data_IF_467027077367
#
_entry.id   IF_467027077367
#
_cell.length_a   1.000
_cell.length_b   1.000
_cell.length_c   1.000
_cell.angle_alpha   90.00
_cell.angle_beta   90.00
_cell.angle_gamma   90.00
#
_symmetry.space_group_name_H-M   'P 1'
#
loop_
_entity.id
_entity.type
_entity.pdbx_description
1 polymer ?
#
# COMPACT_ATOMS: atom_id res chain seq x y z
N UNK A 1 2.80 22.54 -7.85
CA UNK A 1 2.01 20.95 -7.67
C UNK A 1 2.00 20.57 -8.83
N UNK A 2 2.40 19.02 -9.01
CA UNK A 2 1.88 18.15 -10.60
C UNK A 2 1.27 17.39 -10.23
N UNK A 3 0.34 17.16 -9.97
CA UNK A 3 -1.04 16.30 -9.93
C UNK A 3 -1.59 15.78 -11.25
N UNK A 4 -0.77 14.97 -12.20
CA UNK A 4 -1.68 14.84 -13.47
C UNK A 4 -0.69 15.10 -14.24
N UNK A 5 0.33 15.45 -14.65
CA UNK A 5 1.90 15.39 -15.73
C UNK A 5 2.10 14.19 -15.76
N UNK A 6 2.70 13.49 -16.77
CA UNK A 6 3.54 12.28 -17.17
C UNK A 6 4.69 12.54 -17.05
N UNK A 7 6.20 11.50 -16.55
CA UNK A 7 7.04 12.31 -16.78
C UNK A 7 7.68 12.88 -17.55
N UNK A 8 7.46 12.33 -18.79
CA UNK A 8 7.29 13.27 -20.48
C UNK A 8 7.18 14.26 -20.94
N UNK A 9 5.97 14.77 -20.28
CA UNK A 9 5.31 15.84 -20.40
C UNK A 9 5.91 16.67 -18.95
N UNK A 10 6.68 16.40 -18.37
CA UNK A 10 7.49 17.21 -17.37
C UNK A 10 8.64 17.56 -17.83
N UNK A 11 9.09 16.60 -18.35
CA UNK A 11 10.38 16.60 -19.45
C UNK A 11 10.51 17.60 -20.20
N UNK A 12 9.33 17.65 -20.84
CA UNK A 12 9.08 18.34 -22.27
C UNK A 12 8.94 19.62 -21.58
N UNK A 13 8.14 20.21 -20.63
CA UNK A 13 7.58 21.14 -20.41
C UNK A 13 8.91 22.46 -19.56
N UNK A 14 9.92 21.19 -18.70
CA UNK A 14 10.99 21.76 -18.01
C UNK A 14 11.92 22.08 -19.32
N UNK A 15 12.41 21.38 -20.49
CA UNK A 15 12.72 21.86 -21.37
C UNK A 15 13.02 22.99 -22.40
N UNK A 16 11.14 22.99 -22.44
CA UNK A 16 11.03 24.23 -22.98
C UNK A 16 10.84 25.46 -22.65
N UNK A 17 11.16 25.65 -20.87
CA UNK A 17 11.57 26.83 -19.96
C UNK A 17 12.94 26.88 -19.84
N UNK A 18 13.99 26.23 -20.12
CA UNK A 18 15.40 26.14 -19.94
C UNK A 18 15.70 26.57 -21.22
N UNK A 19 14.84 26.53 -22.36
CA UNK A 19 15.39 26.37 -23.70
C UNK A 19 15.87 27.53 -24.05
N UNK A 20 15.18 29.00 -23.56
CA UNK A 20 15.55 30.09 -23.56
C UNK A 20 16.94 31.06 -23.08
N UNK A 21 17.63 29.62 -22.25
CA UNK A 21 18.29 30.21 -21.18
C UNK A 21 20.16 29.72 -22.44
N UNK A 22 20.04 29.08 -22.89
CA UNK A 22 21.14 28.59 -23.62
C UNK A 22 20.66 28.81 -25.14
N UNK A 23 22.19 29.23 -25.83
CA UNK A 23 22.44 29.81 -26.93
C UNK A 23 22.87 28.65 -27.89
N UNK A 24 22.95 27.72 -27.62
CA UNK A 24 24.25 26.83 -28.62
C UNK A 24 23.54 25.24 -28.84
N UNK A 25 22.71 24.53 -27.39
CA UNK A 25 21.83 23.39 -27.41
C UNK A 25 21.15 23.31 -26.12
N UNK A 26 20.10 22.76 -26.56
CA UNK A 26 19.46 22.27 -25.04
C UNK A 26 19.74 21.20 -25.08
N UNK A 27 19.54 21.45 -23.41
CA UNK A 27 20.05 19.96 -22.64
C UNK A 27 19.11 18.72 -22.78
N UNK A 28 19.93 17.33 -22.82
CA UNK A 28 18.87 16.54 -22.83
C UNK A 28 17.99 16.38 -21.49
N UNK A 29 16.99 16.45 -21.27
CA UNK A 29 16.39 16.44 -19.64
C UNK A 29 15.82 15.27 -20.14
N UNK A 30 16.50 14.30 -18.72
CA UNK A 30 15.09 12.87 -18.50
C UNK A 30 15.17 12.77 -16.81
N UNK A 31 13.70 12.74 -17.00
CA UNK A 31 12.97 12.74 -15.78
C UNK A 31 12.90 11.53 -15.73
N UNK A 32 13.52 11.28 -14.15
CA UNK A 32 12.69 9.74 -13.43
C UNK A 32 11.94 10.00 -12.43
N UNK A 33 11.09 9.40 -12.40
CA UNK A 33 9.90 9.35 -11.29
C UNK A 33 10.97 8.39 -9.44
N UNK A 34 11.11 9.35 -8.82
CA UNK A 34 12.20 8.51 -7.91
C UNK A 34 11.00 7.66 -6.95
N UNK A 35 9.55 8.05 -6.70
CA UNK A 35 8.97 7.61 -5.73
C UNK A 35 7.54 7.99 -7.28
N UNK A 36 7.02 6.76 -7.56
CA UNK A 36 5.74 6.68 -7.78
C UNK A 36 5.10 7.03 -6.50
N UNK A 37 3.80 7.92 -6.80
CA UNK A 37 2.51 7.98 -5.50
C UNK A 37 1.99 6.41 -5.81
N UNK A 38 2.66 5.34 -5.91
CA UNK A 38 2.03 4.31 -6.05
C UNK A 38 0.42 4.24 -5.18
N UNK A 39 0.01 3.91 -5.32
CA UNK A 39 -1.37 3.20 -4.28
C UNK A 39 -0.70 2.57 -3.41
N UNK A 40 -0.70 3.46 -2.06
CA UNK A 40 -0.28 3.03 -0.39
C UNK A 40 -1.16 2.31 0.24
N UNK A 41 -0.98 1.01 1.23
CA UNK A 41 -1.77 1.10 2.19
C UNK A 41 -1.11 1.17 3.81
N UNK A 42 -1.64 0.94 4.84
CA UNK A 42 -1.00 1.28 6.03
C UNK A 42 -1.41 0.70 6.58
N UNK A 43 -0.46 -0.16 7.81
CA UNK A 43 -0.66 -1.00 9.06
C UNK A 43 -0.21 -0.64 10.27
N UNK A 44 -1.08 -0.75 10.78
CA UNK A 44 -0.78 0.84 11.96
C UNK A 44 -1.34 -1.01 13.50
N UNK A 45 -1.22 0.01 14.79
CA UNK A 45 -1.28 -0.59 15.74
C UNK A 45 -0.23 -1.82 16.50
N UNK A 46 -0.55 -3.04 17.08
CA UNK A 46 0.43 -4.12 17.40
C UNK A 46 1.05 -5.09 16.78
N UNK A 47 2.28 -4.43 15.50
CA UNK A 47 2.60 -4.76 14.64
C UNK A 47 4.41 -4.16 14.53
N UNK A 48 5.34 -5.31 14.63
CA UNK A 48 6.62 -5.20 14.60
C UNK A 48 7.24 -3.54 13.72
N UNK A 49 6.29 -3.10 12.73
CA UNK A 49 6.58 -2.24 12.10
C UNK A 49 5.61 -1.46 11.57
N UNK A 50 5.28 -0.89 12.13
CA UNK A 50 4.06 0.10 11.92
C UNK A 50 4.49 1.30 10.66
N UNK A 51 3.84 1.55 9.55
CA UNK A 51 4.02 2.20 8.55
C UNK A 51 3.20 2.26 7.07
N UNK A 52 3.76 3.45 6.00
CA UNK A 52 2.99 2.73 4.91
C UNK A 52 3.70 2.02 4.32
N UNK A 53 2.98 1.16 2.92
CA UNK A 53 3.34 0.04 2.23
C UNK A 53 2.98 0.07 0.88
N UNK A 54 3.79 -0.24 -0.19
CA UNK A 54 3.63 0.06 -1.65
C UNK A 54 2.15 -1.10 -1.72
N UNK A 55 1.90 -0.83 -2.40
CA UNK A 55 0.96 -2.11 -3.60
C UNK A 55 1.37 -2.15 -4.82
N UNK A 56 2.79 -3.02 -4.78
CA UNK A 56 3.43 -3.28 -6.27
C UNK A 56 2.41 -4.92 -6.65
N UNK A 57 1.48 -5.55 -6.16
CA UNK A 57 0.53 -6.63 -6.76
C UNK A 57 -0.59 -6.65 -5.55
N UNK A 58 -1.33 -7.26 -6.19
CA UNK A 58 -2.60 -7.87 -4.93
C UNK A 58 -2.03 -8.00 -3.89
N UNK A 59 -2.17 -7.34 -2.65
CA UNK A 59 -2.07 -7.37 -1.87
C UNK A 59 -2.91 -8.23 -0.44
N UNK A 60 -3.08 -9.16 0.18
CA UNK A 60 -4.08 -9.15 1.33
C UNK A 60 -4.01 -8.88 2.26
N UNK A 61 -4.56 -9.00 3.55
CA UNK A 61 -4.77 -8.62 5.23
C UNK A 61 -3.34 -9.41 5.76
N UNK A 62 -3.26 -10.74 5.13
CA UNK A 62 -1.93 -11.92 6.45
C UNK A 62 -0.73 -10.99 5.55
N UNK A 63 -0.69 -11.31 4.55
CA UNK A 63 0.42 -10.62 3.37
C UNK A 63 0.55 -9.28 4.07
N UNK A 64 0.07 -8.14 4.03
CA UNK A 64 -0.02 -7.25 4.66
C UNK A 64 0.65 -7.21 6.16
N UNK A 65 -0.03 -7.82 7.15
CA UNK A 65 0.59 -7.89 8.45
C UNK A 65 2.07 -8.58 8.10
N UNK A 66 2.61 -9.52 7.50
CA UNK A 66 3.11 -10.34 7.35
C UNK A 66 4.73 -8.90 6.59
N UNK A 67 4.18 -8.10 5.86
CA UNK A 67 5.31 -6.86 5.11
C UNK A 67 5.19 -6.06 6.49
N UNK A 68 4.52 -5.80 7.66
CA UNK A 68 4.79 -5.55 8.72
C UNK A 68 5.62 -6.17 9.86
N UNK A 69 6.38 -6.80 9.45
CA UNK A 69 7.15 -7.71 9.89
C UNK A 69 6.50 -8.67 10.58
N UNK A 70 4.89 -8.94 10.94
CA UNK A 70 4.21 -9.83 11.60
C UNK A 70 3.38 -8.93 13.08
N UNK A 71 3.02 -9.81 13.65
CA UNK A 71 2.48 -9.11 15.00
C UNK A 71 3.40 -8.83 15.72
N UNK A 72 3.32 -7.81 16.83
CA UNK A 72 4.12 -7.79 18.07
C UNK A 72 3.10 -8.57 19.28
N UNK A 73 4.23 -8.87 20.47
CA UNK A 73 3.13 -9.29 21.50
C UNK A 73 2.57 -8.44 22.18
N UNK A 74 1.37 -9.67 22.43
CA UNK A 74 -0.06 -9.09 22.79
C UNK A 74 -0.89 -8.52 21.86
N UNK A 75 -0.63 -8.95 20.68
CA UNK A 75 -1.38 -8.15 19.56
C UNK A 75 -3.02 -9.44 19.44
N UNK A 76 -3.76 -8.32 19.12
CA UNK A 76 -4.99 -9.13 19.20
C UNK A 76 -5.13 -9.51 17.73
N UNK A 77 -4.29 -10.37 16.77
CA UNK A 77 -5.07 -10.74 15.26
C UNK A 77 -6.13 -10.92 14.98
N UNK A 78 -7.09 -11.97 15.93
CA UNK A 78 -8.17 -12.08 15.46
C UNK A 78 -9.69 -10.91 15.75
N UNK A 79 -9.03 -9.66 16.41
CA UNK A 79 -10.07 -9.08 16.19
C UNK A 79 -8.91 -7.48 14.76
N UNK A 80 -8.17 -8.33 14.47
CA UNK A 80 -8.17 -7.18 13.29
C UNK A 80 -8.59 -6.05 12.78
N UNK A 81 -8.65 -4.91 12.00
CA UNK A 81 -9.90 -4.15 11.52
C UNK A 81 -9.54 -3.95 10.03
N UNK A 82 -9.81 -3.65 9.05
CA UNK A 82 -9.70 -3.27 8.10
C UNK A 82 -10.38 -1.82 7.65
N UNK A 83 -9.99 -0.57 7.46
CA UNK A 83 -10.66 0.74 7.82
C UNK A 83 -10.49 0.86 5.81
N UNK A 84 -11.65 1.20 5.01
CA UNK A 84 -11.45 1.45 3.84
C UNK A 84 -12.81 2.53 3.47
N UNK A 85 -11.82 3.76 2.54
CA UNK A 85 -12.93 4.62 2.10
C UNK A 85 -14.27 4.17 1.31
N UNK A 86 -15.08 3.87 1.61
CA UNK A 86 -16.30 4.24 1.15
C UNK A 86 -17.25 5.43 0.65
N UNK A 87 -18.30 5.30 -0.59
CA UNK A 87 -18.66 6.49 -1.28
C UNK A 87 -19.57 7.25 -0.36
N UNK A 88 -19.75 6.85 0.67
CA UNK A 88 -20.60 7.25 1.80
C UNK A 88 -19.59 7.91 3.22
N UNK A 89 -18.41 7.85 3.45
CA UNK A 89 -17.56 7.77 4.36
C UNK A 89 -16.95 6.35 4.58
N UNK A 90 -16.24 6.37 5.97
CA UNK A 90 -15.23 5.32 6.50
C UNK A 90 -16.00 3.89 6.77
N UNK A 91 -15.29 2.70 5.89
CA UNK A 91 -16.25 1.55 5.98
C UNK A 91 -14.89 0.57 6.89
N UNK A 92 -15.81 0.14 8.09
CA UNK A 92 -14.56 -0.69 9.17
C UNK A 92 -14.81 -2.02 8.94
N UNK A 93 -14.10 -3.06 8.19
CA UNK A 93 -14.45 -4.38 7.88
C UNK A 93 -13.63 -5.40 9.26
N UNK A 94 -14.28 -6.29 10.03
CA UNK A 94 -13.64 -7.24 11.20
C UNK A 94 -12.78 -8.32 10.08
N UNK A 95 -11.37 -8.34 10.04
CA UNK A 95 -10.62 -9.43 9.71
C UNK A 95 -10.17 -10.50 10.92
N UNK A 96 -10.30 -11.53 10.48
CA UNK A 96 -10.20 -12.41 11.95
C UNK A 96 -8.46 -13.15 11.30
N UNK A 97 -7.61 -12.85 11.64
CA UNK A 97 -5.93 -13.49 11.44
C UNK A 97 -5.55 -14.22 11.72
N UNK A 98 -5.91 -14.29 13.07
CA UNK A 98 -6.05 -15.72 13.84
C UNK A 98 -5.68 -17.23 13.70
N UNK A 99 -7.12 -17.16 13.30
CA UNK A 99 -7.22 -18.34 12.53
C UNK A 99 -6.58 -19.00 11.79
N UNK A 100 -5.52 -18.21 11.06
CA UNK A 100 -4.94 -18.17 9.92
C UNK A 100 -3.49 -18.55 10.83
N UNK A 101 -3.26 -17.85 11.57
CA UNK A 101 -1.69 -17.65 12.27
C UNK A 101 -1.53 -18.95 13.12
N UNK A 102 -2.62 -19.21 13.97
CA UNK A 102 -3.04 -20.70 15.10
C UNK A 102 -2.83 -21.92 13.92
N UNK A 103 -2.54 -21.81 13.21
CA UNK A 103 -1.60 -23.39 12.58
C UNK A 103 -2.21 -24.87 12.37
N UNK A 104 -3.23 -25.08 13.38
CA UNK A 104 -3.43 -26.18 14.18
C UNK A 104 -4.97 -27.05 13.32
N UNK A 105 -5.63 -26.25 12.75
CA UNK A 105 -7.40 -26.63 12.33
C UNK A 105 -7.49 -26.17 10.99
N UNK A 106 -7.10 -24.86 10.32
CA UNK A 106 -7.25 -24.89 9.47
C UNK A 106 -6.50 -25.28 7.95
N UNK A 107 -5.48 -26.36 8.77
CA UNK A 107 -4.96 -27.27 7.42
C UNK A 107 -5.33 -28.34 6.86
N UNK A 108 -6.70 -28.80 7.22
CA UNK A 108 -7.28 -29.88 7.10
C UNK A 108 -6.94 -29.80 5.28
N UNK A 109 -6.40 -31.13 5.19
CA UNK A 109 -6.80 -31.12 3.36
C UNK A 109 -7.70 -30.71 3.08
N UNK A 110 -7.67 -29.62 1.85
CA UNK A 110 -9.06 -28.97 1.34
C UNK A 110 -9.20 -27.51 1.30
N UNK A 111 -10.48 -26.81 0.63
CA UNK A 111 -10.65 -25.45 0.26
C UNK A 111 -10.40 -24.40 1.21
N UNK A 112 -9.74 -23.79 1.50
CA UNK A 112 -10.15 -22.45 2.33
C UNK A 112 -10.97 -21.63 2.15
N UNK A 113 -12.35 -21.35 2.82
CA UNK A 113 -13.61 -21.08 2.48
C UNK A 113 -13.13 -19.55 2.94
N UNK A 114 -12.47 -18.84 3.72
CA UNK A 114 -12.55 -17.62 4.17
C UNK A 114 -11.67 -16.78 3.51
N UNK A 115 -12.11 -16.41 2.44
CA UNK A 115 -11.47 -15.02 1.51
C UNK A 115 -10.41 -14.00 2.73
N UNK A 116 -9.76 -13.61 2.34
CA UNK A 116 -9.14 -12.57 3.13
C UNK A 116 -9.12 -11.18 2.44
N UNK A 117 -9.17 -10.66 2.71
CA UNK A 117 -9.68 -9.05 2.24
C UNK A 117 -8.51 -8.70 1.48
N UNK A 118 -8.43 -8.27 0.09
CA UNK A 118 -7.04 -7.73 -0.32
C UNK A 118 -7.14 -5.97 0.02
N UNK A 119 -6.33 -5.87 -0.17
CA UNK A 119 -5.93 -4.51 0.45
C UNK A 119 -5.46 -3.02 -0.73
N UNK A 120 -6.33 -2.27 -0.66
CA UNK A 120 -6.38 -1.32 -1.75
C UNK A 120 -5.69 0.06 -1.42
N UNK A 121 -5.60 1.00 -1.98
CA UNK A 121 -5.16 2.40 -1.96
C UNK A 121 -5.54 3.05 -1.51
N UNK A 122 -5.10 3.86 -0.05
CA UNK A 122 -5.43 4.34 1.15
C UNK A 122 -5.71 3.42 2.20
N UNK A 123 -6.04 2.03 2.01
CA UNK A 123 -6.48 1.06 2.91
C UNK A 123 -5.53 1.06 4.42
N UNK A 124 -6.04 0.80 5.53
CA UNK A 124 -5.65 0.99 6.76
C UNK A 124 -6.23 -0.53 7.76
N UNK A 125 -4.85 -1.33 7.66
CA UNK A 125 -5.04 -2.30 8.58
C UNK A 125 -4.38 -2.07 10.09
N UNK A 126 -5.68 -2.13 10.86
CA UNK A 126 -5.56 -1.89 12.36
C UNK A 126 -5.57 -3.06 13.20
N UNK A 127 -3.92 -3.28 13.86
CA UNK A 127 -3.77 -4.59 14.67
C UNK A 127 -4.19 -4.11 16.03
N UNK A 128 -4.93 -4.59 16.96
CA UNK A 128 -4.92 -4.12 17.79
C UNK A 128 -4.15 -4.64 19.02
#
# INVERSE_FOLDING_TARGET
>A
SASGNTPREIADTITGRIKSNFRDSVPEVTVIVRDPAGMRFFVVGKVRTPGSYPISRSVNALQALSMAGGAADFADVSHAVLLRQGARGQVVEPVDLGQMLKGGRALSPGVQTTELPMLGAGDVLVIP
#
